data_IF_747489681272
#
_entry.id   IF_747489681272
#
_cell.length_a   1.000
_cell.length_b   1.000
_cell.length_c   1.000
_cell.angle_alpha   90.00
_cell.angle_beta   90.00
_cell.angle_gamma   90.00
#
_symmetry.space_group_name_H-M   'P 1'
#
loop_
_entity.id
_entity.type
_entity.pdbx_description
1 polymer ?
#
# COMPACT_ATOMS: atom_id res chain seq x y z
N UNK A 1 -45.70 10.20 21.46
CA UNK A 1 -44.17 9.58 21.78
C UNK A 1 -43.19 10.98 20.67
N UNK A 2 -42.56 11.76 21.52
CA UNK A 2 -41.46 12.67 20.82
C UNK A 2 -40.27 12.07 20.53
N UNK A 3 -39.73 12.23 19.03
CA UNK A 3 -38.73 11.86 18.73
C UNK A 3 -37.50 12.80 19.12
N UNK A 4 -36.52 12.43 19.75
CA UNK A 4 -35.66 13.50 19.97
C UNK A 4 -34.78 13.27 18.88
N UNK A 5 -34.27 14.61 18.33
CA UNK A 5 -33.03 14.78 17.38
C UNK A 5 -32.00 14.86 17.78
N UNK A 6 -31.09 14.09 17.34
CA UNK A 6 -29.49 14.07 17.50
C UNK A 6 -28.92 15.36 16.87
N UNK A 7 -27.92 16.22 17.66
CA UNK A 7 -26.91 17.22 16.93
C UNK A 7 -26.44 16.49 15.34
N UNK A 8 -26.39 17.14 14.49
CA UNK A 8 -25.22 16.67 13.46
C UNK A 8 -24.10 17.49 13.58
N UNK A 9 -22.78 16.92 13.60
CA UNK A 9 -21.72 17.03 13.09
C UNK A 9 -21.19 17.69 11.81
N UNK A 10 -21.44 19.14 12.17
CA UNK A 10 -21.43 20.37 11.00
C UNK A 10 -19.93 20.43 11.01
N UNK A 11 -18.91 19.49 9.98
CA UNK A 11 -17.58 19.94 9.44
C UNK A 11 -17.63 20.84 8.87
N UNK A 12 -15.84 22.02 8.92
CA UNK A 12 -15.86 22.99 8.13
C UNK A 12 -15.35 22.60 6.86
N UNK A 13 -15.85 23.40 6.11
CA UNK A 13 -15.47 23.47 4.25
C UNK A 13 -13.66 23.46 4.04
N UNK A 14 -13.56 21.60 3.63
CA UNK A 14 -11.75 21.60 3.88
C UNK A 14 -11.40 22.37 2.51
N UNK A 15 -11.05 23.06 2.22
CA UNK A 15 -9.87 23.65 0.68
C UNK A 15 -9.13 22.96 0.81
N UNK A 16 -8.65 22.83 -0.38
CA UNK A 16 -7.38 21.59 -0.99
C UNK A 16 -6.77 22.46 -1.73
N UNK A 17 -5.36 22.81 -1.72
CA UNK A 17 -4.51 23.38 -2.73
C UNK A 17 -3.92 22.30 -3.57
N UNK A 18 -4.02 22.44 -5.00
CA UNK A 18 -3.73 21.82 -6.05
C UNK A 18 -2.19 21.97 -6.20
N UNK A 19 -1.37 21.22 -5.43
CA UNK A 19 0.32 20.76 -6.05
C UNK A 19 0.78 19.91 -7.20
N UNK A 20 1.90 20.19 -7.34
CA UNK A 20 2.32 19.01 -8.74
C UNK A 20 2.62 17.90 -8.22
N UNK A 21 2.00 17.46 -7.49
CA UNK A 21 2.32 15.85 -7.12
C UNK A 21 2.71 14.61 -7.68
N UNK A 22 1.86 15.27 -8.55
CA UNK A 22 1.62 13.77 -9.58
C UNK A 22 2.46 13.37 -10.43
N UNK A 23 3.56 14.12 -10.89
CA UNK A 23 4.80 13.75 -11.69
C UNK A 23 5.60 13.20 -10.62
N UNK A 24 5.60 14.19 -9.66
CA UNK A 24 6.84 13.17 -8.74
C UNK A 24 6.17 11.88 -8.17
N UNK A 25 5.13 11.49 -7.45
CA UNK A 25 4.49 10.01 -7.57
C UNK A 25 4.68 9.20 -8.80
N UNK A 26 4.20 9.53 -10.03
CA UNK A 26 4.87 8.65 -10.94
C UNK A 26 6.07 8.77 -11.30
N UNK A 27 7.21 9.53 -11.24
CA UNK A 27 8.47 8.90 -11.35
C UNK A 27 8.75 8.00 -10.12
N UNK A 28 8.53 8.17 -8.81
CA UNK A 28 8.71 7.62 -7.51
C UNK A 28 7.91 6.41 -7.99
N UNK A 29 7.00 5.77 -8.74
CA UNK A 29 6.60 4.38 -9.00
C UNK A 29 7.42 3.66 -9.90
N UNK A 30 7.69 4.33 -11.44
CA UNK A 30 8.98 4.49 -11.96
C UNK A 30 9.62 3.98 -11.70
N UNK A 31 10.22 4.49 -10.55
CA UNK A 31 11.71 4.05 -9.46
C UNK A 31 11.60 3.24 -8.33
N UNK A 32 10.41 3.04 -8.18
CA UNK A 32 10.22 2.25 -7.05
C UNK A 32 9.74 1.17 -6.86
N UNK A 33 9.13 0.40 -8.66
CA UNK A 33 8.58 -0.83 -8.22
C UNK A 33 9.06 -1.81 -7.78
N UNK A 34 8.23 -2.86 -6.56
CA UNK A 34 8.16 -3.66 -5.61
C UNK A 34 9.23 -3.88 -4.67
N UNK A 35 9.47 -2.66 -4.00
CA UNK A 35 10.45 -2.18 -3.13
C UNK A 35 9.99 -2.65 -1.71
N UNK A 36 9.29 -3.98 -1.54
CA UNK A 36 9.18 -4.75 -0.29
C UNK A 36 10.62 -4.93 0.48
N UNK A 37 12.11 -4.98 -0.51
CA UNK A 37 12.47 -5.71 0.00
C UNK A 37 13.97 -5.21 0.44
N UNK A 38 14.12 -3.52 -0.31
CA UNK A 38 15.52 -2.92 0.08
C UNK A 38 14.84 -2.21 1.72
N UNK A 39 13.52 -2.52 2.07
CA UNK A 39 13.14 -1.51 3.06
C UNK A 39 12.84 -2.25 4.34
N UNK A 40 12.84 -3.71 4.69
CA UNK A 40 13.01 -4.24 6.02
C UNK A 40 14.16 -3.38 6.92
N UNK A 41 15.38 -2.39 6.26
CA UNK A 41 16.25 -2.00 7.06
C UNK A 41 15.92 -1.16 7.94
N UNK A 42 14.39 0.04 7.89
CA UNK A 42 14.16 0.35 8.81
C UNK A 42 13.04 -0.09 10.38
N UNK A 43 12.84 -1.29 10.18
CA UNK A 43 12.04 -1.98 11.28
C UNK A 43 12.55 -2.08 12.64
N UNK A 44 13.80 -2.41 12.31
CA UNK A 44 14.67 -2.79 13.84
C UNK A 44 15.43 -1.33 14.25
N UNK A 45 15.65 -0.03 13.53
CA UNK A 45 15.88 0.80 14.52
C UNK A 45 15.36 1.80 15.75
N UNK A 46 13.90 1.00 15.75
CA UNK A 46 13.01 1.64 16.89
C UNK A 46 13.20 0.52 18.26
N UNK A 47 13.59 -0.67 18.08
CA UNK A 47 13.40 -1.07 19.49
C UNK A 47 14.67 -1.60 20.05
N UNK A 48 16.01 -0.71 19.50
CA UNK A 48 17.03 -1.12 20.34
C UNK A 48 17.74 0.48 20.83
N UNK A 49 16.66 1.48 21.27
CA UNK A 49 16.85 2.41 22.57
C UNK A 49 16.21 2.63 22.94
N UNK A 50 15.78 1.97 24.62
CA UNK A 50 15.51 2.01 25.82
C UNK A 50 16.74 1.71 26.36
N UNK A 51 17.17 2.86 26.49
CA UNK A 51 18.59 3.73 27.39
C UNK A 51 18.80 5.15 27.61
N UNK A 52 18.72 5.46 28.49
CA UNK A 52 19.03 7.07 28.33
C UNK A 52 20.78 7.53 27.58
N UNK A 53 20.23 8.88 27.27
CA UNK A 53 21.01 10.05 26.90
C UNK A 53 21.47 10.34 25.43
N UNK A 54 21.62 11.64 25.42
CA UNK A 54 22.21 12.61 24.33
C UNK A 54 21.38 12.42 23.01
N UNK A 55 20.85 13.29 22.57
CA UNK A 55 19.94 13.77 21.16
C UNK A 55 21.46 15.38 21.22
N UNK A 56 22.17 14.93 20.40
CA UNK A 56 22.75 15.94 18.97
C UNK A 56 23.73 14.83 18.78
N UNK A 57 23.89 14.44 17.87
CA UNK A 57 24.58 13.67 16.70
C UNK A 57 23.72 13.37 15.45
N UNK A 58 22.20 13.25 14.91
CA UNK A 58 21.17 12.76 14.08
C UNK A 58 21.70 13.72 12.96
N UNK A 59 22.33 14.63 12.42
CA UNK A 59 22.63 15.50 11.42
C UNK A 59 24.10 15.08 10.97
N UNK A 60 25.10 14.70 11.02
CA UNK A 60 26.37 14.45 10.62
C UNK A 60 26.51 12.96 9.34
N UNK A 61 25.73 12.68 8.95
CA UNK A 61 25.96 11.38 8.18
C UNK A 61 25.49 11.38 6.87
N UNK A 62 24.82 12.90 6.46
CA UNK A 62 23.76 12.99 5.26
C UNK A 62 25.08 13.99 3.97
N UNK A 63 26.25 14.00 4.73
CA UNK A 63 26.89 15.13 3.70
C UNK A 63 28.36 14.91 3.44
N UNK A 64 28.83 13.22 3.58
CA UNK A 64 29.98 12.75 2.71
C UNK A 64 29.75 12.69 1.16
N UNK A 65 30.43 13.11 0.50
CA UNK A 65 30.67 12.85 -0.90
C UNK A 65 30.92 11.97 -1.23
N UNK A 66 30.32 11.00 -2.39
CA UNK A 66 30.96 9.77 -2.82
C UNK A 66 31.85 9.24 -3.76
N UNK A 67 32.70 10.05 -3.85
CA UNK A 67 34.18 9.96 -4.63
C UNK A 67 35.30 9.19 -4.25
N UNK A 68 35.12 7.87 -4.95
CA UNK A 68 35.85 6.90 -4.50
C UNK A 68 36.51 5.95 -6.24
N UNK A 69 37.68 6.69 -7.12
CA UNK A 69 37.94 5.49 -8.29
C UNK A 69 37.97 4.46 -8.46
N UNK A 70 37.45 3.83 -9.42
CA UNK A 70 37.63 2.11 -9.93
C UNK A 70 39.12 2.43 -10.44
N UNK A 71 40.04 1.26 -9.91
CA UNK A 71 41.30 0.97 -10.17
C UNK A 71 40.90 -0.79 -10.70
N UNK A 72 41.34 -0.84 -11.60
CA UNK A 72 40.83 -2.32 -12.54
C UNK A 72 42.64 -3.35 -12.07
N UNK A 73 42.01 -4.61 -11.97
CA UNK A 73 42.94 -5.63 -12.02
C UNK A 73 43.67 -6.11 -10.44
N UNK A 74 44.63 -7.44 -10.88
CA UNK A 74 44.07 -8.44 -11.85
C UNK A 74 43.43 -9.81 -11.29
N UNK A 75 42.81 -10.77 -12.66
CA UNK A 75 42.18 -12.23 -12.00
C UNK A 75 43.12 -13.01 -11.77
N UNK A 76 43.11 -14.31 -10.72
CA UNK A 76 43.34 -15.63 -10.61
C UNK A 76 43.15 -16.29 -9.16
N UNK A 77 42.27 -16.95 -9.14
CA UNK A 77 42.38 -17.95 -8.20
C UNK A 77 40.62 -18.60 -8.56
N UNK A 78 40.96 -19.62 -9.03
CA UNK A 78 39.75 -20.30 -8.89
C UNK A 78 39.79 -21.68 -7.58
N UNK A 79 39.13 -22.03 -6.80
CA UNK A 79 38.80 -23.04 -6.40
C UNK A 79 38.71 -22.32 -4.72
N UNK A 80 37.15 -22.28 -4.31
CA UNK A 80 36.92 -22.56 -2.89
C UNK A 80 34.92 -21.62 -3.17
N UNK A 81 34.36 -21.96 -3.65
CA UNK A 81 32.93 -21.11 -3.73
C UNK A 81 31.94 -22.05 -4.22
N UNK A 82 31.94 -23.53 -4.26
CA UNK A 82 30.67 -24.37 -4.74
C UNK A 82 29.99 -24.60 -3.44
N UNK A 83 29.86 -23.74 -2.36
CA UNK A 83 29.18 -24.38 -1.17
C UNK A 83 27.84 -23.28 -0.64
N UNK A 84 27.62 -22.25 -1.32
CA UNK A 84 26.55 -21.21 -0.94
C UNK A 84 25.54 -21.11 -2.19
N UNK A 85 25.60 -21.32 -3.79
CA UNK A 85 25.04 -21.00 -4.18
C UNK A 85 24.23 -22.35 -5.04
N UNK A 86 23.62 -23.21 -4.03
CA UNK A 86 22.82 -24.20 -5.02
C UNK A 86 21.38 -23.79 -4.74
N UNK A 87 19.89 -24.38 -5.40
CA UNK A 87 18.86 -24.14 -5.82
C UNK A 87 18.52 -24.52 -4.43
N UNK A 88 19.00 -26.00 -3.84
CA UNK A 88 18.58 -26.55 -2.62
C UNK A 88 19.19 -25.02 -1.53
N UNK A 89 20.13 -24.60 -0.87
CA UNK A 89 20.47 -23.62 -0.12
C UNK A 89 19.55 -22.14 -0.64
N UNK A 90 19.21 -21.96 -2.04
CA UNK A 90 18.09 -21.05 -1.68
C UNK A 90 16.94 -21.02 -0.97
N UNK A 91 16.45 -22.71 -1.48
CA UNK A 91 15.34 -23.05 -1.21
C UNK A 91 14.58 -23.12 0.70
N UNK A 92 16.16 -23.58 1.23
CA UNK A 92 16.30 -23.90 2.62
C UNK A 92 16.40 -22.22 3.20
N UNK A 93 16.91 -21.38 2.44
CA UNK A 93 17.02 -20.14 3.07
C UNK A 93 15.12 -19.48 3.04
N UNK A 94 15.06 -19.25 1.74
CA UNK A 94 13.51 -19.00 1.65
C UNK A 94 12.36 -19.54 3.09
N UNK A 95 12.77 -20.84 3.24
CA UNK A 95 11.16 -22.30 3.91
C UNK A 95 11.88 -20.86 5.29
N UNK A 96 13.28 -21.31 5.88
CA UNK A 96 13.23 -20.76 7.00
C UNK A 96 13.34 -19.13 7.19
N UNK A 97 13.24 -18.40 6.06
CA UNK A 97 12.30 -16.99 6.11
C UNK A 97 10.76 -16.96 6.30
N UNK A 98 10.41 -18.11 5.98
CA UNK A 98 8.94 -18.10 5.74
C UNK A 98 8.38 -18.90 6.78
N UNK A 99 9.20 -19.26 7.66
CA UNK A 99 9.18 -19.76 8.87
C UNK A 99 9.03 -18.67 10.05
N UNK A 100 9.95 -18.26 10.01
CA UNK A 100 10.53 -16.67 10.83
C UNK A 100 9.54 -15.59 11.25
N UNK A 101 9.13 -15.05 9.82
CA UNK A 101 8.28 -14.21 9.44
C UNK A 101 6.87 -14.92 10.36
N UNK A 102 6.30 -15.90 9.95
CA UNK A 102 5.12 -16.04 10.84
C UNK A 102 5.93 -16.20 12.08
N UNK A 103 6.71 -16.57 13.11
CA UNK A 103 7.27 -16.69 14.38
C UNK A 103 6.95 -14.94 14.80
N UNK A 104 7.36 -14.56 13.64
CA UNK A 104 7.86 -12.92 14.45
C UNK A 104 5.79 -12.46 14.13
N UNK A 105 5.20 -12.90 13.29
CA UNK A 105 3.67 -12.16 13.21
C UNK A 105 3.38 -11.31 12.29
N UNK A 106 4.37 -11.50 11.22
CA UNK A 106 4.57 -11.23 9.42
C UNK A 106 3.59 -12.44 8.63
N UNK A 107 2.64 -13.03 9.23
CA UNK A 107 1.90 -14.37 8.78
C UNK A 107 1.36 -13.89 6.88
N UNK A 108 1.36 -12.44 6.67
CA UNK A 108 0.92 -12.60 5.37
C UNK A 108 2.06 -12.07 4.39
N UNK A 109 2.95 -11.14 4.79
CA UNK A 109 4.26 -11.76 4.28
C UNK A 109 4.74 -13.01 3.92
N UNK A 110 4.98 -13.95 5.26
CA UNK A 110 5.02 -15.18 5.33
C UNK A 110 4.34 -16.27 3.96
N UNK A 111 2.94 -15.43 4.12
CA UNK A 111 1.76 -16.39 3.07
C UNK A 111 2.00 -16.09 1.43
N UNK A 112 2.47 -14.92 1.19
CA UNK A 112 2.34 -14.09 -0.04
C UNK A 112 4.04 -14.77 -0.26
N UNK A 113 5.11 -14.50 0.30
CA UNK A 113 6.27 -15.38 -0.04
C UNK A 113 5.94 -16.95 -0.20
N UNK A 114 5.34 -17.40 0.57
CA UNK A 114 5.54 -19.15 0.29
C UNK A 114 4.08 -19.53 -1.16
N UNK A 115 3.30 -18.49 -1.54
CA UNK A 115 2.45 -18.67 -2.38
C UNK A 115 3.39 -18.68 -3.87
N UNK A 116 4.41 -16.98 -3.71
CA UNK A 116 5.35 -17.11 -4.73
C UNK A 116 6.18 -18.24 -4.85
N UNK A 117 6.76 -18.84 -3.79
CA UNK A 117 7.58 -20.06 -3.62
C UNK A 117 7.30 -21.58 -3.90
N UNK A 118 6.13 -21.51 -4.24
CA UNK A 118 5.18 -23.23 -3.87
C UNK A 118 5.08 -23.04 -5.69
N UNK A 119 5.12 -22.09 -6.40
CA UNK A 119 5.63 -22.00 -7.67
C UNK A 119 3.79 -22.16 -8.31
N UNK A 120 2.74 -21.45 -7.87
CA UNK A 120 1.06 -21.71 -7.93
C UNK A 120 0.58 -20.62 -8.91
N UNK A 121 1.67 -19.27 -9.22
CA UNK A 121 1.15 -18.33 -9.82
C UNK A 121 -0.34 -18.19 -10.35
N UNK A 122 -1.50 -19.16 -9.52
CA UNK A 122 -2.26 -18.07 -9.12
C UNK A 122 -2.47 -17.19 -8.19
N UNK A 123 -4.06 -16.32 -8.79
CA UNK A 123 -4.19 -15.41 -7.79
C UNK A 123 -4.15 -15.62 -6.36
N UNK A 124 -3.60 -15.00 -5.88
CA UNK A 124 -4.13 -14.78 -4.19
C UNK A 124 -4.99 -14.00 -3.88
N UNK A 125 -6.12 -14.44 -3.01
CA UNK A 125 -7.15 -13.52 -2.46
C UNK A 125 -6.68 -13.48 -0.94
N UNK A 126 -6.61 -12.24 -0.67
CA UNK A 126 -6.40 -11.53 0.49
C UNK A 126 -7.44 -10.97 0.98
N UNK A 127 -7.92 -11.56 2.44
CA UNK A 127 -8.91 -10.99 3.37
C UNK A 127 -9.07 -9.56 3.80
N UNK A 128 -10.74 -9.22 3.36
CA UNK A 128 -10.84 -7.64 3.90
C UNK A 128 -10.04 -7.14 5.17
N UNK A 129 -9.40 -8.00 6.15
CA UNK A 129 -9.46 -7.57 7.38
C UNK A 129 -7.64 -7.26 7.41
N UNK A 130 -7.27 -7.99 6.58
CA UNK A 130 -5.77 -7.37 6.48
C UNK A 130 -5.62 -6.06 5.95
N UNK A 131 -6.55 -5.15 5.40
CA UNK A 131 -6.49 -3.64 4.75
C UNK A 131 -7.38 -3.08 6.06
N UNK A 132 -8.54 -3.43 6.16
CA UNK A 132 -9.41 -2.58 7.40
C UNK A 132 -8.76 -2.55 8.44
N UNK A 133 -8.12 -3.39 9.34
CA UNK A 133 -7.42 -3.10 10.66
C UNK A 133 -6.15 -2.15 10.10
N UNK A 134 -5.69 -1.64 9.29
CA UNK A 134 -4.61 -0.69 9.05
C UNK A 134 -5.01 0.73 8.89
N UNK A 135 -4.89 1.67 10.12
CA UNK A 135 -5.08 2.86 10.25
C UNK A 135 -4.54 3.80 8.89
N UNK A 136 -3.63 3.68 8.43
CA UNK A 136 -3.08 3.68 7.41
C UNK A 136 -3.63 4.41 5.84
N UNK A 137 -4.50 2.95 5.56
CA UNK A 137 -5.14 2.13 4.81
C UNK A 137 -6.58 3.07 4.98
N UNK A 138 -7.17 3.31 6.49
CA UNK A 138 -8.37 3.63 6.74
C UNK A 138 -8.55 5.03 6.35
N UNK A 139 -8.01 5.47 6.66
CA UNK A 139 -7.04 6.89 6.35
C UNK A 139 -7.30 7.29 4.97
N UNK A 140 -6.63 6.42 4.19
CA UNK A 140 -6.54 6.87 2.41
C UNK A 140 -7.70 6.60 2.05
N UNK A 141 -8.71 5.96 2.30
CA UNK A 141 -9.73 5.81 1.77
C UNK A 141 -10.37 6.64 2.65
N UNK A 142 -10.65 7.10 3.44
CA UNK A 142 -11.20 8.72 3.90
C UNK A 142 -10.96 9.89 3.21
N UNK A 143 -9.89 10.09 3.15
CA UNK A 143 -9.59 11.40 3.17
C UNK A 143 -9.26 11.58 1.44
N UNK A 144 -8.45 10.82 1.38
CA UNK A 144 -7.80 10.71 -0.61
C UNK A 144 -9.17 10.31 -1.53
N UNK A 145 -9.61 9.16 -1.10
CA UNK A 145 -10.90 8.94 -1.77
C UNK A 145 -12.61 9.25 -1.68
N UNK A 146 -12.30 9.93 -0.53
CA UNK A 146 -13.57 10.97 0.05
C UNK A 146 -13.39 12.29 -0.58
N UNK A 147 -12.25 13.09 -0.61
CA UNK A 147 -11.73 13.58 -1.50
C UNK A 147 -12.23 13.90 -3.12
N UNK A 148 -11.65 13.19 -3.42
CA UNK A 148 -12.28 12.40 -5.34
C UNK A 148 -13.97 12.10 -5.34
N UNK A 149 -14.48 11.43 -4.40
CA UNK A 149 -15.79 11.55 -4.26
C UNK A 149 -16.63 13.12 -4.04
N UNK A 150 -16.31 13.46 -3.19
CA UNK A 150 -16.10 15.34 -3.16
C UNK A 150 -16.61 16.31 -4.43
N UNK A 151 -15.45 15.66 -5.04
CA UNK A 151 -15.58 16.56 -6.31
C UNK A 151 -15.67 15.96 -7.56
N UNK A 152 -16.02 14.44 -7.41
CA UNK A 152 -16.81 14.01 -8.05
C UNK A 152 -18.60 14.13 -8.41
N UNK A 153 -19.12 14.16 -7.15
CA UNK A 153 -20.09 14.82 -7.01
C UNK A 153 -20.64 16.07 -7.12
N UNK A 154 -19.59 17.09 -6.52
CA UNK A 154 -19.51 18.43 -7.20
C UNK A 154 -19.76 18.65 -8.82
N UNK A 155 -18.90 17.89 -9.50
CA UNK A 155 -19.24 18.36 -10.61
C UNK A 155 -20.15 17.82 -11.52
N UNK A 156 -20.77 16.47 -11.11
CA UNK A 156 -22.33 16.07 -11.70
C UNK A 156 -23.11 16.87 -11.48
N UNK A 157 -23.23 17.26 -9.65
CA UNK A 157 -24.22 18.47 -9.38
C UNK A 157 -24.25 19.39 -10.33
N UNK A 158 -23.06 20.04 -10.75
CA UNK A 158 -23.07 21.40 -11.07
C UNK A 158 -22.97 20.74 -13.20
N UNK A 159 -23.33 19.92 -13.22
CA UNK A 159 -23.21 19.46 -14.97
C UNK A 159 -25.14 19.05 -15.45
N UNK A 160 -25.64 18.78 -13.86
CA UNK A 160 -26.94 18.61 -14.33
C UNK A 160 -27.00 17.13 -13.80
N UNK A 161 -25.85 15.96 -14.06
CA UNK A 161 -26.21 14.38 -14.16
C UNK A 161 -26.43 13.88 -12.76
N UNK A 162 -25.96 14.86 -11.96
CA UNK A 162 -26.84 14.24 -10.39
C UNK A 162 -27.52 15.53 -9.74
N UNK A 163 -29.23 15.41 -10.05
CA UNK A 163 -29.87 15.90 -9.73
C UNK A 163 -30.97 15.39 -8.22
N UNK A 164 -31.89 16.12 -7.79
CA UNK A 164 -33.00 15.89 -7.21
C UNK A 164 -33.13 14.48 -7.21
N UNK A 165 -33.43 13.18 -5.95
CA UNK A 165 -34.03 12.18 -6.42
C UNK A 165 -32.99 11.46 -7.66
N UNK A 166 -32.11 11.82 -7.89
CA UNK A 166 -30.88 10.64 -8.79
C UNK A 166 -29.89 10.15 -8.42
N UNK A 167 -29.60 9.37 -8.74
CA UNK A 167 -28.23 8.65 -8.75
C UNK A 167 -27.29 8.62 -9.52
N UNK A 168 -25.83 8.37 -9.36
CA UNK A 168 -24.86 8.38 -9.84
C UNK A 168 -23.97 7.27 -9.37
N UNK A 169 -23.10 6.97 -10.69
CA UNK A 169 -22.14 5.70 -9.83
C UNK A 169 -20.41 6.39 -10.49
N UNK A 170 -19.67 6.32 -9.36
CA UNK A 170 -18.13 6.82 -9.60
C UNK A 170 -17.02 5.77 -9.39
N UNK A 171 -15.98 6.03 -9.74
CA UNK A 171 -15.22 4.89 -9.71
C UNK A 171 -13.74 5.38 -9.62
N UNK A 172 -12.93 5.45 -8.98
CA UNK A 172 -11.38 5.45 -9.15
C UNK A 172 -10.35 4.74 -8.87
N UNK A 173 -9.34 4.89 -8.81
CA UNK A 173 -7.86 3.70 -8.58
C UNK A 173 -6.87 5.16 -8.08
N UNK A 174 -5.70 4.79 -7.08
CA UNK A 174 -4.60 5.13 -6.65
C UNK A 174 -3.89 3.83 -6.14
N UNK A 175 -2.31 4.24 -5.99
CA UNK A 175 -1.83 3.52 -4.99
C UNK A 175 -1.22 4.27 -4.03
N UNK A 176 -1.06 2.86 -2.85
CA UNK A 176 -0.85 3.05 -1.45
C UNK A 176 0.27 2.81 -1.40
N UNK A 177 1.32 3.63 -1.11
CA UNK A 177 2.79 2.82 0.04
C UNK A 177 2.22 2.83 1.41
N UNK A 178 2.65 1.05 1.56
CA UNK A 178 2.39 0.85 2.65
C UNK A 178 3.09 1.30 3.76
N UNK A 179 3.36 1.72 5.29
CA UNK A 179 3.98 2.24 6.04
C UNK A 179 5.51 1.12 6.36
N UNK A 180 6.77 1.39 6.49
CA UNK A 180 7.92 0.66 6.19
C UNK A 180 7.81 -0.14 7.94
N UNK A 181 7.59 0.02 8.45
CA UNK A 181 6.85 -0.85 9.98
C UNK A 181 5.85 -1.92 9.95
N UNK A 182 4.84 -1.90 8.52
CA UNK A 182 3.54 -2.33 8.41
C UNK A 182 4.14 -3.90 8.09
N UNK A 183 3.11 -4.68 7.84
CA UNK A 183 3.40 -5.95 7.54
C UNK A 183 2.80 -6.15 6.14
N UNK A 184 1.57 -5.28 5.81
CA UNK A 184 1.47 -5.05 4.33
C UNK A 184 2.58 -4.54 3.39
N UNK A 185 3.14 -3.70 4.38
CA UNK A 185 5.04 -3.34 3.31
C UNK A 185 5.62 -4.44 3.21
N UNK A 186 6.13 -5.51 3.78
CA UNK A 186 6.85 -6.34 3.58
C UNK A 186 6.19 -7.41 2.94
N UNK A 187 4.56 -7.54 2.92
CA UNK A 187 4.00 -8.48 1.85
C UNK A 187 3.49 -7.93 0.52
N UNK A 188 3.36 -6.83 0.69
CA UNK A 188 3.27 -5.87 -0.80
C UNK A 188 3.77 -4.37 -0.97
N UNK A 189 4.61 -3.70 -0.25
CA UNK A 189 4.96 -2.72 -0.19
C UNK A 189 4.15 -1.61 -0.73
N UNK A 190 4.04 -1.45 -1.94
CA UNK A 190 3.15 -0.96 -2.24
C UNK A 190 2.09 -1.43 -3.43
N UNK A 191 0.76 -0.95 -3.07
CA UNK A 191 -0.54 -1.29 -4.00
C UNK A 191 -1.63 -0.60 -4.27
N UNK A 192 -1.71 -1.00 -5.17
CA UNK A 192 -3.50 -0.12 -6.15
C UNK A 192 -4.91 -0.35 -5.02
N UNK A 193 -5.35 0.81 -4.78
CA UNK A 193 -6.72 0.99 -4.10
C UNK A 193 -7.43 1.44 -5.32
N UNK A 194 -8.74 0.56 -5.68
CA UNK A 194 -9.66 0.86 -6.33
C UNK A 194 -11.10 0.69 -5.82
N UNK A 195 -11.92 2.33 -6.12
CA UNK A 195 -13.53 2.32 -5.43
C UNK A 195 -14.24 2.60 -6.61
N UNK A 196 -15.18 1.82 -6.12
CA UNK A 196 -16.59 1.92 -7.16
C UNK A 196 -17.29 2.46 -5.82
N UNK A 197 -18.14 3.80 -6.10
CA UNK A 197 -19.30 4.38 -5.30
C UNK A 197 -20.78 4.77 -6.42
N UNK A 198 -21.47 4.51 -5.45
CA UNK A 198 -23.00 4.72 -6.04
C UNK A 198 -23.45 5.66 -5.06
N UNK A 199 -23.84 6.93 -5.81
CA UNK A 199 -24.67 7.91 -4.60
C UNK A 199 -26.07 7.60 -5.07
N UNK A 200 -27.16 8.97 -3.83
CA UNK A 200 -28.17 9.37 -4.17
C UNK A 200 -28.26 11.16 -3.80
N UNK A 201 -28.80 12.02 -4.68
CA UNK A 201 -28.96 12.77 -3.97
C UNK A 201 -30.44 13.46 -3.59
N UNK A 202 -30.53 14.13 -2.43
CA UNK A 202 -31.45 15.39 -1.82
C UNK A 202 -31.45 16.59 -2.36
N UNK A 203 -32.92 17.30 -2.23
CA UNK A 203 -32.88 18.78 -1.93
C UNK A 203 -32.91 18.86 -0.56
N UNK A 204 -31.66 19.79 -0.09
CA UNK A 204 -31.95 20.26 1.38
C UNK A 204 -33.19 21.45 1.68
N UNK A 205 -33.73 21.22 2.24
CA UNK A 205 -35.16 21.93 2.35
C UNK A 205 -34.88 23.71 2.51
N UNK A 206 -33.70 23.56 3.63
CA UNK A 206 -33.22 24.77 4.02
C UNK A 206 -32.23 25.54 3.53
N UNK A 207 -31.82 24.88 2.02
CA UNK A 207 -30.64 25.42 1.51
C UNK A 207 -30.89 24.56 -0.55
N UNK A 208 -32.38 25.17 -0.77
CA UNK A 208 -32.54 24.59 -1.95
C UNK A 208 -31.15 25.01 -2.95
N UNK A 209 -30.39 26.09 -2.50
CA UNK A 209 -29.22 25.72 -3.57
C UNK A 209 -28.16 24.61 -3.21
N UNK A 210 -28.25 24.12 -2.81
CA UNK A 210 -27.62 22.72 -2.89
C UNK A 210 -28.17 21.33 -2.68
N UNK A 211 -27.29 20.48 -2.96
CA UNK A 211 -27.74 19.13 -2.78
C UNK A 211 -27.42 18.41 -1.52
N UNK A 212 -27.94 17.64 -0.97
CA UNK A 212 -27.38 16.79 -0.03
C UNK A 212 -27.14 15.69 -1.18
N UNK A 213 -25.62 14.86 -0.76
CA UNK A 213 -25.35 13.49 -1.85
C UNK A 213 -24.80 12.90 -0.80
N UNK A 214 -25.96 11.62 -0.57
CA UNK A 214 -25.49 10.69 0.41
C UNK A 214 -24.87 9.32 -0.26
N UNK A 215 -23.64 8.61 0.19
CA UNK A 215 -22.84 7.34 -0.48
C UNK A 215 -23.93 6.41 0.10
N UNK A 216 -24.71 5.80 -1.22
CA UNK A 216 -25.61 4.61 -0.79
C UNK A 216 -24.61 3.06 -1.19
N UNK A 217 -23.62 3.19 -2.11
CA UNK A 217 -23.12 1.96 -1.97
C UNK A 217 -21.20 2.28 -1.64
N UNK A 218 -20.21 1.88 -1.39
CA UNK A 218 -19.03 2.22 -1.42
C UNK A 218 -18.16 1.08 -1.42
N UNK A 219 -17.53 0.15 -2.76
CA UNK A 219 -16.63 -0.95 -2.68
C UNK A 219 -15.41 -0.55 -2.97
N UNK A 220 -14.55 -1.10 -2.47
CA UNK A 220 -13.30 -1.04 -2.32
C UNK A 220 -12.47 -2.03 -2.87
N UNK A 221 -11.57 -2.11 -3.19
CA UNK A 221 -10.94 -3.30 -3.87
C UNK A 221 -8.91 -2.94 -3.76
N UNK A 222 -8.31 -3.67 -3.44
CA UNK A 222 -6.99 -3.49 -2.95
C UNK A 222 -6.45 -4.35 -4.35
N UNK A 223 -5.09 -4.42 -5.19
CA UNK A 223 -4.57 -5.34 -5.78
C UNK A 223 -3.10 -5.28 -6.37
N UNK A 224 -2.36 -5.90 -6.06
CA UNK A 224 -0.93 -5.81 -6.78
C UNK A 224 -0.33 -6.94 -7.52
N UNK A 225 0.76 -6.89 -8.23
CA UNK A 225 1.41 -8.19 -8.98
C UNK A 225 2.77 -8.64 -8.36
N UNK A 226 2.36 -9.52 -7.32
CA UNK A 226 3.61 -9.71 -6.77
C UNK A 226 4.87 -10.30 -7.21
N UNK A 227 5.62 -10.08 -7.43
CA UNK A 227 7.15 -10.03 -8.35
C UNK A 227 8.77 -10.52 -7.31
N UNK A 228 9.36 -10.73 -8.27
CA UNK A 228 10.87 -10.51 -7.75
C UNK A 228 11.69 -10.24 -9.29
N UNK A 229 12.09 -8.47 -9.03
CA UNK A 229 12.48 -8.20 -10.15
C UNK A 229 14.19 -8.34 -10.42
N UNK A 230 15.26 -8.83 -11.10
CA UNK A 230 16.30 -8.38 -11.07
C UNK A 230 17.04 -7.25 -10.77
N UNK A 231 17.99 -7.11 -10.13
CA UNK A 231 18.77 -5.82 -9.22
C UNK A 231 17.98 -5.20 -7.85
N UNK A 232 17.32 -6.04 -7.53
CA UNK A 232 16.84 -5.68 -6.04
C UNK A 232 17.59 -6.29 -5.26
N UNK A 233 17.56 -6.42 -3.90
CA UNK A 233 18.03 -6.88 -3.07
C UNK A 233 17.20 -6.77 -1.49
N UNK A 234 16.95 -7.69 -0.73
CA UNK A 234 16.62 -7.69 0.76
C UNK A 234 17.53 -8.36 1.79
N UNK A 235 17.29 -7.19 2.63
CA UNK A 235 18.21 -7.59 4.00
C UNK A 235 17.18 -7.75 5.29
N UNK A 236 17.24 -8.86 5.75
CA UNK A 236 15.91 -9.32 6.43
C UNK A 236 17.18 -9.77 7.84
N UNK A 237 16.30 -9.04 8.90
CA UNK A 237 17.39 -8.83 10.19
C UNK A 237 17.10 -10.70 11.08
N UNK A 238 18.44 -10.75 11.24
CA UNK A 238 18.56 -12.08 11.89
C UNK A 238 18.42 -13.48 10.30
N UNK A 239 18.57 -13.17 9.12
CA UNK A 239 18.27 -14.16 8.25
C UNK A 239 19.05 -13.61 6.75
N UNK A 240 19.48 -12.19 7.34
CA UNK A 240 20.59 -11.57 6.07
C UNK A 240 20.34 -11.37 5.07
N UNK A 241 20.95 -11.15 4.07
CA UNK A 241 20.16 -10.40 2.74
C UNK A 241 19.88 -11.35 1.79
N UNK A 242 18.51 -11.62 0.92
CA UNK A 242 18.38 -12.38 0.22
C UNK A 242 18.30 -11.58 -1.32
N UNK A 243 19.02 -11.80 -2.39
CA UNK A 243 18.92 -11.22 -3.63
C UNK A 243 17.79 -11.92 -4.50
N UNK A 244 17.90 -10.64 -5.44
CA UNK A 244 16.44 -11.12 -6.61
C UNK A 244 17.39 -12.05 -7.50
N UNK A 245 18.60 -12.17 -7.51
CA UNK A 245 19.04 -13.11 -8.50
C UNK A 245 19.35 -14.58 -7.77
N UNK A 246 19.76 -15.04 -6.13
CA UNK A 246 18.70 -16.30 -5.95
C UNK A 246 16.94 -16.11 -5.96
N UNK A 247 16.53 -15.46 -6.08
CA UNK A 247 14.77 -15.77 -6.07
C UNK A 247 15.08 -16.18 -7.61
N UNK A 248 15.04 -15.39 -8.62
CA UNK A 248 15.19 -15.27 -9.58
C UNK A 248 15.56 -17.39 -10.20
N UNK A 249 16.58 -17.96 -9.81
CA UNK A 249 17.15 -18.96 -10.13
C UNK A 249 16.16 -19.95 -9.73
N UNK A 250 15.61 -20.16 -8.23
CA UNK A 250 13.76 -20.17 -8.10
C UNK A 250 12.91 -20.29 -9.48
N UNK A 251 12.31 -18.86 -9.78
CA UNK A 251 11.54 -19.19 -10.86
C UNK A 251 11.88 -19.65 -12.06
N UNK A 252 13.22 -19.70 -12.31
CA UNK A 252 13.69 -20.32 -13.65
C UNK A 252 14.03 -21.79 -14.11
N UNK A 253 14.52 -22.42 -12.42
CA UNK A 253 14.30 -23.63 -11.78
C UNK A 253 12.45 -24.31 -12.25
N UNK A 254 11.81 -23.34 -12.02
CA UNK A 254 9.99 -23.54 -12.36
C UNK A 254 9.69 -23.80 -10.88
N UNK A 255 10.67 -23.71 -9.99
CA UNK A 255 9.94 -23.65 -8.65
C UNK A 255 9.16 -22.75 -7.85
N UNK A 256 9.13 -21.15 -8.30
CA UNK A 256 8.67 -20.26 -7.75
C UNK A 256 8.03 -19.32 -9.33
N UNK A 257 7.09 -18.68 -8.65
CA UNK A 257 5.71 -18.17 -10.18
C UNK A 257 5.48 -17.19 -9.38
N UNK A 258 5.73 -15.62 -10.57
CA UNK A 258 4.84 -14.10 -9.91
C UNK A 258 2.90 -14.48 -9.81
N UNK A 259 2.53 -13.60 -8.89
CA UNK A 259 0.87 -13.82 -9.29
C UNK A 259 0.65 -12.29 -8.75
N UNK A 260 -1.24 -12.50 -9.21
CA UNK A 260 -1.91 -11.38 -8.77
C UNK A 260 -2.00 -11.22 -7.77
N UNK A 261 -2.16 -10.38 -7.20
CA UNK A 261 -2.98 -10.77 -5.44
C UNK A 261 -4.19 -9.56 -5.35
N UNK A 262 -4.83 -9.86 -5.03
CA UNK A 262 -6.58 -9.37 -5.33
C UNK A 262 -7.05 -9.44 -3.67
N UNK A 263 -8.03 -7.89 -3.35
CA UNK A 263 -8.46 -8.28 -1.58
C UNK A 263 -9.87 -9.00 -2.26
N UNK A 264 -10.78 -9.53 -1.19
CA UNK A 264 -11.87 -9.67 -1.46
C UNK A 264 -12.45 -7.88 -1.49
N UNK A 265 -13.80 -8.00 -2.03
CA UNK A 265 -14.32 -6.47 -1.94
C UNK A 265 -15.24 -6.63 -1.03
N UNK A 266 -14.34 -4.89 -0.05
CA UNK A 266 -14.58 -4.27 1.27
C UNK A 266 -15.41 -3.45 1.23
N UNK A 267 -16.53 -3.64 1.85
CA UNK A 267 -17.70 -2.28 2.36
C UNK A 267 -17.09 -1.05 3.13
N UNK A 268 -16.74 -0.08 2.23
CA UNK A 268 -16.08 0.98 2.83
C UNK A 268 -17.39 1.68 4.14
N UNK A 269 -18.34 1.68 3.25
CA UNK A 269 -19.20 2.29 4.34
C UNK A 269 -19.69 1.52 6.17
N UNK A 270 -19.29 0.03 5.88
CA UNK A 270 -19.23 -0.39 7.16
C UNK A 270 -17.92 0.02 7.91
N UNK A 271 -16.89 0.12 7.63
CA UNK A 271 -15.53 0.69 8.47
C UNK A 271 -15.56 2.21 8.36
N UNK A 272 -16.08 3.48 7.59
CA UNK A 272 -16.38 4.39 7.74
C UNK A 272 -17.25 5.13 8.39
N UNK A 273 -18.28 4.46 8.70
CA UNK A 273 -19.78 4.62 8.33
C UNK A 273 -20.58 5.47 7.37
N UNK A 274 -21.69 6.59 8.09
CA UNK A 274 -22.14 6.84 6.41
C UNK A 274 -21.42 7.95 6.36
N UNK A 275 -21.53 8.37 4.81
CA UNK A 275 -20.68 9.38 4.25
C UNK A 275 -21.60 10.15 3.43
N UNK A 276 -21.68 11.32 3.21
CA UNK A 276 -22.48 12.33 3.21
C UNK A 276 -21.95 13.52 2.98
N UNK A 277 -22.26 14.65 1.63
CA UNK A 277 -21.51 16.22 1.69
C UNK A 277 -23.03 16.87 1.40
N UNK A 278 -22.62 18.22 1.53
CA UNK A 278 -23.70 18.82 0.90
C UNK A 278 -22.65 19.34 -0.61
N UNK A 279 -23.09 19.57 -1.85
CA UNK A 279 -22.83 19.85 -3.19
C UNK A 279 -23.47 21.23 -3.60
N UNK A 280 -22.86 22.36 -3.70
CA UNK A 280 -23.44 23.25 -4.61
C UNK A 280 -24.02 23.24 -5.98
N UNK A 281 -25.53 23.20 -5.95
CA UNK A 281 -26.20 23.10 -7.32
C UNK A 281 -25.83 24.74 -8.11
N UNK A 282 -25.69 24.34 -9.51
CA UNK A 282 -25.56 25.55 -10.35
C UNK A 282 -27.05 26.14 -10.43
#
# INVERSE_FOLDING_TARGET
MTAVARPGLRGAPVTFGSGPRRQEVEDLQVRTGNQAVTRLLLARMIVRRGGDRDQRDGERWLSAPLSQTVSAGPASGAAADAGLDSIDSVRAKVERLIEASRKLGYVQAAAHLEHWYRGHGERLMVPEEVFTREAFWVRHVRDAHGARFAQGAQRRAGSGVLAPGGTAEMTWRDTVVAPANNELFFALGGFTVSSSVTVTAQEIPEDPTSLLVTVTRWTVRCSDYYNFDPGKTAFVPGFGRIEDAEMDRLRQAGLARDFPVESAPIDALRVLGAFEISVPRK
#
